data_IF_768256728090
#
_entry.id   IF_768256728090
#
_cell.length_a   1.000
_cell.length_b   1.000
_cell.length_c   1.000
_cell.angle_alpha   90.00
_cell.angle_beta   90.00
_cell.angle_gamma   90.00
#
_symmetry.space_group_name_H-M   'P 1'
#
loop_
_entity.id
_entity.type
_entity.pdbx_description
1 polymer ?
#
# COMPACT_ATOMS: atom_id res chain seq x y z
N UNK A 1 10.97 -0.87 -18.83
CA UNK A 1 10.86 0.17 -17.61
C UNK A 1 9.28 0.15 -17.11
N UNK A 2 9.82 -0.04 -16.17
CA UNK A 2 7.67 -0.29 -15.51
C UNK A 2 7.70 0.99 -15.14
N UNK A 3 7.09 2.11 -15.47
CA UNK A 3 6.95 3.74 -14.33
C UNK A 3 5.59 3.45 -13.60
N UNK A 4 5.58 2.53 -12.58
CA UNK A 4 4.01 2.50 -12.04
C UNK A 4 5.25 3.77 -10.83
N UNK A 5 3.75 4.47 -11.11
CA UNK A 5 4.13 5.82 -9.59
C UNK A 5 3.97 5.30 -8.72
N UNK A 6 5.42 4.97 -7.26
CA UNK A 6 5.42 4.66 -6.20
C UNK A 6 4.33 5.90 -5.00
N UNK A 7 3.24 5.72 -5.89
CA UNK A 7 1.79 6.28 -4.76
C UNK A 7 1.92 5.69 -3.66
N UNK A 8 3.28 5.74 -2.19
CA UNK A 8 2.70 4.70 -0.89
C UNK A 8 1.88 5.38 -0.15
N UNK A 9 0.34 4.66 -0.31
CA UNK A 9 -0.60 4.56 0.47
C UNK A 9 -0.91 4.16 1.48
N UNK A 10 -1.45 4.32 3.22
CA UNK A 10 -1.70 3.52 4.27
C UNK A 10 -2.78 2.42 3.30
N UNK A 11 -2.41 0.69 3.58
CA UNK A 11 -2.79 -0.33 3.25
C UNK A 11 -3.28 -0.76 4.25
N UNK A 12 -4.26 -1.26 4.92
CA UNK A 12 -4.72 -1.95 5.84
C UNK A 12 -5.97 -2.49 5.39
N UNK A 13 -6.09 -3.80 6.21
CA UNK A 13 -7.09 -5.11 6.16
C UNK A 13 -8.35 -4.68 6.84
N UNK A 14 -9.70 -4.63 5.82
CA UNK A 14 -10.57 -4.13 6.24
C UNK A 14 -11.48 -4.18 7.65
N UNK A 15 -10.84 -5.52 7.88
CA UNK A 15 -11.27 -6.05 9.15
C UNK A 15 -9.73 -6.98 9.67
N UNK A 16 -9.58 -6.93 11.07
CA UNK A 16 -8.38 -8.30 11.33
C UNK A 16 -8.44 -9.18 11.67
N UNK A 17 -9.49 -9.73 10.96
CA UNK A 17 -9.78 -11.14 10.79
C UNK A 17 -9.56 -11.61 9.26
N UNK A 18 -9.79 -10.21 8.14
CA UNK A 18 -9.49 -11.05 6.80
C UNK A 18 -7.89 -10.88 6.58
N UNK A 19 -7.17 -12.00 6.31
CA UNK A 19 -5.88 -12.27 5.78
C UNK A 19 -5.82 -12.09 4.29
N UNK A 20 -5.36 -10.16 4.47
CA UNK A 20 -4.49 -10.28 3.19
C UNK A 20 -3.68 -10.62 3.18
N UNK A 21 -3.18 -11.39 1.54
CA UNK A 21 -2.03 -11.51 0.93
C UNK A 21 -0.42 -10.25 0.55
N UNK A 22 0.26 -10.03 0.82
CA UNK A 22 0.96 -9.44 -0.19
C UNK A 22 1.17 -9.83 -2.12
N UNK A 23 1.59 -9.68 -2.83
CA UNK A 23 2.00 -9.89 -4.15
C UNK A 23 3.16 -10.38 -3.63
N UNK A 24 3.81 -10.36 -2.57
CA UNK A 24 5.39 -10.92 -1.79
C UNK A 24 4.69 -12.31 -1.17
N UNK A 25 3.52 -12.65 -1.15
CA UNK A 25 3.41 -13.82 -0.62
C UNK A 25 3.68 -13.58 1.00
N UNK A 26 3.92 -12.51 1.56
CA UNK A 26 3.22 -12.51 2.75
C UNK A 26 2.09 -11.78 3.65
N UNK A 27 1.89 -11.89 4.87
CA UNK A 27 0.42 -11.13 4.88
C UNK A 27 0.69 -9.73 5.57
N UNK A 28 -0.46 -8.86 4.87
CA UNK A 28 -0.81 -7.84 5.59
C UNK A 28 -0.90 -7.14 6.63
N UNK A 29 -0.30 -6.47 7.93
CA UNK A 29 -0.13 -5.89 8.95
C UNK A 29 -2.04 -5.71 9.44
N UNK A 30 -2.68 -6.55 10.20
CA UNK A 30 -3.88 -6.05 11.10
C UNK A 30 -3.61 -4.73 11.53
N UNK A 31 -2.76 -3.72 11.70
CA UNK A 31 -2.52 -2.05 11.82
C UNK A 31 -2.12 -1.31 10.68
N UNK A 32 -1.76 -2.13 9.28
CA UNK A 32 -1.88 -1.18 8.28
C UNK A 32 -0.66 -0.93 7.87
N UNK A 33 0.04 -1.54 6.40
CA UNK A 33 1.28 -0.64 6.16
C UNK A 33 1.13 0.18 5.27
N UNK A 34 2.16 0.79 5.13
CA UNK A 34 2.89 2.22 4.05
C UNK A 34 3.49 1.01 2.87
N UNK A 35 2.04 0.98 2.06
CA UNK A 35 2.95 0.12 0.46
C UNK A 35 2.35 1.04 -0.72
N UNK A 36 3.45 0.37 -1.87
CA UNK A 36 3.25 0.95 -3.00
C UNK A 36 2.06 0.60 -3.51
N UNK A 37 0.86 1.82 -3.87
CA UNK A 37 -0.76 1.19 -4.66
C UNK A 37 -0.57 0.99 -5.93
N UNK A 38 -0.79 -0.11 -6.44
CA UNK A 38 -0.64 -1.43 -7.61
C UNK A 38 -1.57 -1.62 -7.68
N UNK A 39 -2.32 -2.51 -8.99
CA UNK A 39 -3.66 -2.79 -9.59
C UNK A 39 -3.71 -3.87 -9.02
N UNK A 40 -3.00 -4.92 -7.88
CA UNK A 40 -3.56 -5.64 -7.22
C UNK A 40 -4.12 -5.10 -5.94
N UNK A 41 -4.00 -4.06 -5.25
CA UNK A 41 -4.02 -3.72 -4.33
C UNK A 41 -5.38 -2.59 -4.59
N UNK A 42 -5.73 -2.24 -5.62
CA UNK A 42 -6.68 -1.40 -5.92
C UNK A 42 -7.94 -2.57 -6.33
N UNK A 43 -7.87 -3.54 -7.13
CA UNK A 43 -8.95 -5.23 -6.65
C UNK A 43 -9.46 -5.70 -5.67
N UNK A 44 -8.15 -5.58 -4.71
CA UNK A 44 -8.66 -5.70 -3.25
C UNK A 44 -9.84 -5.23 -2.36
N UNK A 45 -9.24 -3.31 -2.74
CA UNK A 45 -9.88 -2.70 -2.22
C UNK A 45 -11.13 -2.18 -3.22
N UNK A 46 -11.86 -2.85 -4.20
CA UNK A 46 -12.80 -2.85 -4.76
C UNK A 46 -13.69 -4.12 -4.17
N UNK A 47 -12.74 -5.53 -3.75
CA UNK A 47 -13.32 -5.91 -3.36
C UNK A 47 -14.01 -6.01 -1.98
N UNK A 48 -13.83 -4.88 -1.46
CA UNK A 48 -13.90 -4.61 0.30
C UNK A 48 -13.16 -5.32 1.61
N UNK A 49 -11.81 -6.03 0.80
CA UNK A 49 -10.75 -6.63 1.83
C UNK A 49 -9.92 -5.91 2.42
N UNK A 50 -9.40 -4.76 1.78
CA UNK A 50 -8.68 -3.68 1.96
C UNK A 50 -9.20 -2.12 1.82
N UNK A 51 -8.43 -1.44 3.00
CA UNK A 51 -8.83 -0.04 2.76
C UNK A 51 -7.68 0.77 2.35
N UNK A 52 -7.62 1.58 1.39
CA UNK A 52 -6.49 1.97 0.83
C UNK A 52 -6.75 3.66 1.06
N UNK A 53 -5.61 4.18 2.51
CA UNK A 53 -5.77 5.69 2.81
C UNK A 53 -4.76 6.28 2.36
N UNK A 54 -4.93 7.43 1.06
CA UNK A 54 -4.14 8.19 0.80
C UNK A 54 -3.57 9.19 1.87
N UNK A 55 -2.76 8.74 2.09
CA UNK A 55 -1.49 9.36 2.85
C UNK A 55 -0.73 10.85 2.03
N UNK A 56 -0.56 12.13 3.18
CA UNK A 56 -0.15 13.12 2.53
C UNK A 56 1.53 12.66 2.10
N UNK A 57 1.85 12.83 0.93
CA UNK A 57 3.15 12.50 0.10
C UNK A 57 4.12 13.69 0.97
N UNK A 58 4.82 13.20 2.42
CA UNK A 58 5.77 14.06 2.63
C UNK A 58 6.94 13.98 1.76
N UNK A 59 7.17 14.95 0.59
CA UNK A 59 8.21 15.46 -0.12
C UNK A 59 9.31 15.27 0.65
N UNK A 60 9.93 14.85 1.36
CA UNK A 60 10.90 14.48 1.83
C UNK A 60 12.23 13.79 0.98
N UNK A 61 12.94 15.02 -0.28
CA UNK A 61 13.66 15.44 -1.39
C UNK A 61 14.70 14.82 -0.30
N UNK A 62 15.59 14.35 0.22
CA UNK A 62 16.84 13.64 0.44
C UNK A 62 17.45 14.05 -0.74
N UNK A 63 17.50 15.11 -1.37
CA UNK A 63 18.75 15.31 -1.90
C UNK A 63 20.10 15.09 -1.34
N UNK A 64 20.74 13.98 -1.33
CA UNK A 64 21.71 13.52 -0.96
C UNK A 64 22.82 13.50 -1.83
N UNK A 65 23.95 14.37 -1.97
CA UNK A 65 25.17 14.82 -2.64
C UNK A 65 25.30 15.08 -3.62
N UNK A 66 25.96 16.08 -4.18
CA UNK A 66 27.41 16.38 -4.12
C UNK A 66 28.06 17.38 -3.62
#
# INVERSE_FOLDING_TARGET
>A
MYGVTMEQKLIKPARESVRVRKPDGAHLSPEGERLDVCAYWLRREAEGDVEITTLPKNNNKTRGKK
#
